data_IF_214143175628
#
_entry.id   IF_214143175628
#
_cell.length_a   1.000
_cell.length_b   1.000
_cell.length_c   1.000
_cell.angle_alpha   90.00
_cell.angle_beta   90.00
_cell.angle_gamma   90.00
#
_symmetry.space_group_name_H-M   'P 1'
#
loop_
_entity.id
_entity.type
_entity.pdbx_description
1 polymer ?
#
# COMPACT_ATOMS: atom_id res chain seq x y z
N UNK A 1 22.86 19.69 -20.65
CA UNK A 1 22.44 20.35 -19.65
C UNK A 1 20.60 20.74 -20.05
N UNK A 2 20.42 21.95 -21.11
CA UNK A 2 18.79 21.54 -21.01
C UNK A 2 17.89 20.68 -21.25
N UNK A 3 18.46 19.66 -21.73
CA UNK A 3 17.28 17.83 -21.24
C UNK A 3 16.90 17.37 -20.00
N UNK A 4 17.76 17.98 -18.54
CA UNK A 4 17.37 18.00 -17.27
C UNK A 4 16.38 19.23 -16.77
N UNK A 5 17.17 20.52 -17.47
CA UNK A 5 16.34 21.52 -16.66
C UNK A 5 15.33 22.06 -17.70
N UNK A 6 14.75 21.38 -18.79
CA UNK A 6 13.56 21.69 -19.40
C UNK A 6 11.99 20.95 -18.90
N UNK A 7 12.75 19.50 -18.79
CA UNK A 7 11.77 18.39 -17.70
C UNK A 7 11.64 19.03 -15.96
N UNK A 8 12.66 19.47 -15.85
CA UNK A 8 12.35 20.21 -14.43
C UNK A 8 11.71 21.46 -14.27
N UNK A 9 12.29 22.01 -14.98
CA UNK A 9 11.07 23.47 -15.14
C UNK A 9 9.54 23.44 -15.15
N UNK A 10 9.33 22.47 -16.12
CA UNK A 10 7.81 22.08 -16.41
C UNK A 10 7.37 21.27 -15.24
N UNK A 11 8.06 20.49 -14.50
CA UNK A 11 7.68 19.46 -12.75
C UNK A 11 7.38 20.96 -12.03
N UNK A 12 8.09 21.41 -11.96
CA UNK A 12 8.40 23.04 -10.94
C UNK A 12 6.48 23.49 -11.42
N UNK A 13 6.40 24.24 -12.73
CA UNK A 13 5.40 24.87 -12.69
C UNK A 13 4.29 23.87 -12.55
N UNK A 14 4.40 22.98 -13.01
CA UNK A 14 2.91 22.10 -13.02
C UNK A 14 3.04 21.72 -11.50
N UNK A 15 4.11 21.30 -10.52
CA UNK A 15 3.87 21.34 -9.42
C UNK A 15 3.18 22.44 -8.74
N UNK A 16 3.79 23.95 -8.70
CA UNK A 16 2.86 25.14 -8.13
C UNK A 16 1.48 25.34 -8.67
N UNK A 17 1.15 24.60 -10.39
CA UNK A 17 -0.11 24.91 -10.23
C UNK A 17 -1.14 24.22 -9.66
N UNK A 18 -0.72 22.78 -9.41
CA UNK A 18 -1.50 21.88 -8.97
C UNK A 18 -1.86 22.29 -7.26
N UNK A 19 -0.54 22.71 -6.66
CA UNK A 19 -0.66 23.45 -5.79
C UNK A 19 -1.76 24.81 -4.87
N UNK A 20 -1.82 25.64 -5.85
CA UNK A 20 -2.53 27.21 -5.76
C UNK A 20 -3.74 26.95 -6.80
N UNK A 21 -3.96 25.79 -7.10
CA UNK A 21 -5.30 24.95 -7.87
C UNK A 21 -6.36 24.30 -6.21
N UNK A 22 -5.44 23.98 -5.17
CA UNK A 22 -6.30 23.77 -4.23
C UNK A 22 -6.12 24.82 -3.52
N UNK A 23 -5.44 25.81 -2.79
CA UNK A 23 -5.49 26.81 -2.03
C UNK A 23 -6.33 28.08 -2.85
N UNK A 24 -6.44 28.15 -4.28
CA UNK A 24 -6.70 29.32 -4.51
C UNK A 24 -8.00 29.80 -5.59
N UNK A 25 -9.06 29.78 -5.16
CA UNK A 25 -10.42 30.03 -6.37
C UNK A 25 -10.26 30.68 -7.63
N UNK A 26 -9.43 30.89 -8.36
CA UNK A 26 -9.94 31.47 -9.37
C UNK A 26 -9.74 31.09 -10.73
N UNK A 27 -11.11 31.18 -11.13
CA UNK A 27 -11.57 30.17 -12.40
C UNK A 27 -10.49 30.08 -13.21
N UNK A 28 -10.08 30.69 -13.98
CA UNK A 28 -9.26 30.52 -15.17
C UNK A 28 -8.06 29.40 -14.46
N UNK A 29 -7.74 29.84 -13.53
CA UNK A 29 -6.05 28.63 -12.55
C UNK A 29 -6.98 27.63 -12.49
N UNK A 30 -8.31 27.20 -12.39
CA UNK A 30 -8.75 26.28 -11.61
C UNK A 30 -9.12 25.32 -12.86
N UNK A 31 -9.64 25.71 -13.83
CA UNK A 31 -9.63 25.34 -15.47
C UNK A 31 -8.43 25.01 -16.25
N UNK A 32 -7.19 25.50 -15.96
CA UNK A 32 -6.12 24.76 -16.50
C UNK A 32 -5.28 23.92 -15.61
N UNK A 33 -5.60 23.90 -14.40
CA UNK A 33 -5.48 22.63 -13.96
C UNK A 33 -6.65 21.65 -14.09
N UNK A 34 -7.53 21.41 -13.92
CA UNK A 34 -8.65 20.54 -14.79
C UNK A 34 -8.18 20.28 -15.78
N UNK A 35 -7.86 20.68 -16.85
CA UNK A 35 -7.34 20.53 -18.11
C UNK A 35 -6.15 19.13 -17.62
N UNK A 36 -4.94 19.65 -17.09
CA UNK A 36 -3.71 18.50 -16.57
C UNK A 36 -4.14 17.27 -15.29
N UNK A 37 -5.06 17.68 -14.72
CA UNK A 37 -5.71 16.60 -14.18
C UNK A 37 -6.64 15.71 -14.95
N UNK A 38 -6.94 16.05 -15.98
CA UNK A 38 -7.95 15.40 -17.04
C UNK A 38 -6.56 14.45 -18.19
N UNK A 39 -5.71 14.66 -17.86
CA UNK A 39 -4.26 13.89 -18.64
C UNK A 39 -4.02 12.55 -17.92
N UNK A 40 -4.78 13.02 -16.14
CA UNK A 40 -3.97 11.57 -15.26
C UNK A 40 -4.55 10.38 -15.50
N UNK A 41 -5.71 10.00 -15.73
CA UNK A 41 -6.21 9.00 -16.15
C UNK A 41 -5.99 8.37 -17.64
N UNK A 42 -5.53 8.93 -18.37
CA UNK A 42 -4.35 8.55 -19.36
C UNK A 42 -2.63 8.18 -18.78
N UNK A 43 -2.35 8.30 -18.09
CA UNK A 43 -1.01 8.14 -17.02
C UNK A 43 -0.84 7.11 -16.37
N UNK A 44 -2.05 6.72 -15.57
CA UNK A 44 -2.66 6.17 -14.87
C UNK A 44 -2.94 4.75 -15.64
N UNK A 45 -3.71 4.74 -17.14
CA UNK A 45 -3.31 3.59 -17.74
C UNK A 45 -1.87 3.30 -18.43
N UNK A 46 -1.25 4.02 -18.62
CA UNK A 46 -0.33 3.22 -19.01
C UNK A 46 1.03 3.06 -18.35
N UNK A 47 0.59 3.62 -16.70
CA UNK A 47 1.27 2.93 -15.49
C UNK A 47 0.72 1.48 -15.28
N UNK A 48 -0.90 1.42 -15.47
CA UNK A 48 -1.11 -0.40 -15.10
C UNK A 48 -0.43 -0.51 -16.42
N UNK A 49 -0.19 -0.73 -18.06
CA UNK A 49 0.27 -1.18 -18.94
C UNK A 49 1.94 -1.48 -18.42
N UNK A 50 2.46 -0.13 -17.72
CA UNK A 50 3.87 -0.75 -17.67
C UNK A 50 4.05 -2.00 -16.51
N UNK A 51 3.31 -1.67 -15.37
CA UNK A 51 3.26 -2.38 -14.46
C UNK A 51 3.22 -3.98 -14.94
N UNK A 52 2.16 -4.26 -15.66
CA UNK A 52 2.23 -5.57 -16.07
C UNK A 52 2.96 -5.79 -17.09
N UNK A 53 3.34 -5.37 -17.79
CA UNK A 53 4.88 -5.31 -18.63
C UNK A 53 5.85 -6.34 -17.64
N UNK A 54 6.50 -5.12 -16.69
CA UNK A 54 7.33 -5.47 -15.76
C UNK A 54 7.27 -6.85 -14.75
N UNK A 55 5.87 -7.00 -14.72
CA UNK A 55 5.40 -8.16 -14.16
C UNK A 55 5.36 -9.51 -14.87
N UNK A 56 5.20 -9.12 -16.38
CA UNK A 56 5.55 -10.20 -16.91
C UNK A 56 7.06 -10.39 -17.02
N UNK A 57 7.61 -9.40 -17.42
CA UNK A 57 9.08 -9.79 -18.21
C UNK A 57 10.10 -10.61 -16.57
N UNK A 58 9.96 -9.92 -15.42
CA UNK A 58 10.30 -10.36 -14.19
C UNK A 58 9.62 -12.20 -14.11
N UNK A 59 8.89 -12.20 -14.33
CA UNK A 59 8.15 -13.87 -13.94
C UNK A 59 8.37 -14.58 -15.37
N UNK A 60 8.51 -14.39 -16.70
CA UNK A 60 8.94 -14.94 -17.45
C UNK A 60 10.34 -15.18 -17.57
N UNK A 61 11.07 -14.46 -17.05
CA UNK A 61 12.47 -14.54 -16.80
C UNK A 61 12.74 -15.67 -15.81
N UNK A 62 11.95 -15.62 -14.84
CA UNK A 62 12.26 -16.83 -13.73
C UNK A 62 11.64 -17.95 -14.32
N UNK A 63 10.55 -18.29 -14.96
CA UNK A 63 10.14 -19.25 -15.85
C UNK A 63 11.32 -20.07 -16.78
N UNK A 64 11.59 -18.93 -17.99
CA UNK A 64 12.61 -19.47 -18.79
C UNK A 64 14.09 -19.76 -18.47
N UNK A 65 14.30 -19.23 -17.20
CA UNK A 65 15.93 -19.29 -16.51
C UNK A 65 15.71 -20.89 -15.54
N UNK A 66 14.22 -21.85 -15.04
CA UNK A 66 13.75 -22.45 -13.96
C UNK A 66 14.45 -21.73 -12.71
N UNK A 67 14.23 -20.65 -12.55
CA UNK A 67 14.76 -19.90 -10.54
C UNK A 67 13.46 -21.29 -9.72
N UNK A 68 14.30 -21.02 -8.38
CA UNK A 68 13.52 -21.96 -7.46
C UNK A 68 12.57 -21.05 -7.49
N UNK A 69 11.15 -21.77 -7.35
CA UNK A 69 9.61 -21.14 -7.50
C UNK A 69 9.23 -20.58 -8.96
N UNK A 70 9.77 -21.39 -9.85
CA UNK A 70 9.35 -20.97 -11.39
C UNK A 70 7.81 -21.01 -11.69
N UNK A 71 6.94 -22.14 -10.63
CA UNK A 71 6.19 -22.95 -11.22
C UNK A 71 5.39 -22.00 -10.26
N UNK A 72 5.47 -21.16 -9.86
CA UNK A 72 4.25 -20.34 -8.49
C UNK A 72 4.29 -19.38 -10.01
N UNK A 73 5.01 -18.86 -10.81
CA UNK A 73 5.14 -18.01 -11.63
C UNK A 73 4.34 -18.16 -13.18
N UNK A 74 4.52 -19.50 -13.03
CA UNK A 74 3.80 -20.19 -14.38
C UNK A 74 2.30 -20.08 -13.44
N UNK A 75 2.05 -20.91 -12.72
CA UNK A 75 0.26 -20.71 -11.84
C UNK A 75 -0.24 -18.76 -12.22
N UNK A 76 1.09 -18.07 -11.74
CA UNK A 76 0.51 -16.65 -11.76
C UNK A 76 -0.17 -16.53 -13.03
N UNK A 77 0.61 -16.73 -14.09
CA UNK A 77 0.27 -16.43 -15.66
C UNK A 77 -1.08 -17.04 -16.02
N UNK A 78 -1.58 -18.49 -15.65
CA UNK A 78 -2.98 -19.22 -15.68
C UNK A 78 -4.04 -18.59 -15.05
N UNK A 79 -3.74 -18.01 -13.77
CA UNK A 79 -4.58 -17.51 -13.23
C UNK A 79 -4.99 -15.54 -13.74
N UNK A 80 -4.10 -15.31 -14.07
CA UNK A 80 -4.00 -14.09 -15.09
C UNK A 80 -4.92 -13.98 -16.10
N UNK A 81 -4.38 -15.18 -16.78
CA UNK A 81 -5.07 -15.25 -18.42
C UNK A 81 -6.45 -15.67 -17.93
N UNK A 82 -6.88 -16.42 -17.66
CA UNK A 82 -8.19 -16.58 -16.63
C UNK A 82 -8.77 -15.74 -16.66
N UNK A 83 -8.32 -15.31 -15.30
CA UNK A 83 -9.29 -13.96 -14.86
C UNK A 83 -9.33 -13.12 -16.03
N UNK A 84 -8.64 -12.52 -16.82
CA UNK A 84 -8.78 -11.61 -18.03
C UNK A 84 -9.71 -12.10 -18.57
N UNK A 85 -9.42 -12.89 -19.15
CA UNK A 85 -10.46 -13.93 -20.11
C UNK A 85 -12.08 -13.55 -19.89
N UNK A 86 -12.33 -14.26 -18.58
CA UNK A 86 -13.65 -14.35 -17.98
C UNK A 86 -14.01 -12.94 -18.26
N UNK A 87 -12.91 -11.90 -17.59
CA UNK A 87 -13.83 -10.51 -16.71
C UNK A 87 -13.86 -9.69 -18.12
N UNK A 88 -13.14 -9.90 -19.65
CA UNK A 88 -13.90 -9.10 -20.31
C UNK A 88 -14.85 -9.93 -21.28
N UNK A 89 -14.61 -10.99 -21.06
CA UNK A 89 -16.02 -11.97 -21.87
C UNK A 89 -17.54 -12.37 -21.03
N UNK A 90 -17.30 -12.21 -19.99
CA UNK A 90 -18.82 -12.54 -19.26
C UNK A 90 -18.68 -11.68 -18.12
N UNK A 91 -17.58 -10.54 -17.82
CA UNK A 91 -17.79 -9.54 -16.92
C UNK A 91 -17.26 -10.33 -15.43
N UNK A 92 -17.20 -9.34 -14.42
CA UNK A 92 -16.59 -9.81 -13.47
C UNK A 92 -17.62 -10.14 -11.96
N UNK A 93 -19.18 -10.61 -12.48
CA UNK A 93 -20.04 -10.67 -11.71
C UNK A 93 -20.70 -12.75 -12.31
N UNK A 94 -19.75 -12.70 -13.31
CA UNK A 94 -19.61 -14.31 -13.13
C UNK A 94 -19.72 -15.06 -12.53
N UNK A 95 -20.35 -16.32 -12.26
CA UNK A 95 -20.00 -16.99 -11.20
C UNK A 95 -18.32 -17.86 -11.55
N UNK A 96 -17.86 -17.90 -12.28
CA UNK A 96 -16.51 -18.50 -12.41
C UNK A 96 -15.31 -17.46 -12.20
N UNK A 97 -15.74 -16.16 -12.51
CA UNK A 97 -15.15 -14.69 -12.30
C UNK A 97 -14.80 -14.81 -10.41
N UNK A 98 -16.50 -14.79 -9.81
CA UNK A 98 -16.07 -14.66 -8.51
C UNK A 98 -15.70 -15.84 -7.67
N UNK A 99 -16.15 -16.83 -8.19
CA UNK A 99 -15.36 -18.24 -7.24
C UNK A 99 -13.93 -17.83 -7.63
N UNK A 100 -12.98 -17.55 -8.45
CA UNK A 100 -11.57 -17.67 -8.99
C UNK A 100 -10.63 -16.45 -8.13
N UNK A 101 -11.79 -15.09 -7.64
CA UNK A 101 -11.76 -13.78 -6.31
C UNK A 101 -12.09 -14.54 -5.08
N UNK A 102 -13.35 -14.61 -4.73
CA UNK A 102 -13.69 -14.84 -3.47
C UNK A 102 -12.99 -16.54 -2.55
N UNK A 103 -13.03 -17.44 -3.64
CA UNK A 103 -12.02 -18.68 -3.35
C UNK A 103 -10.82 -18.56 -3.34
N UNK A 104 -10.10 -18.14 -4.27
CA UNK A 104 -8.83 -18.43 -4.31
C UNK A 104 -8.24 -17.04 -3.75
N UNK A 105 -8.26 -15.64 -4.15
CA UNK A 105 -7.55 -14.73 -4.21
C UNK A 105 -7.78 -13.86 -2.80
N UNK A 106 -8.84 -13.86 -2.51
CA UNK A 106 -9.06 -13.91 -1.44
C UNK A 106 -8.21 -14.69 0.07
N UNK A 107 -8.86 -15.58 -0.36
CA UNK A 107 -7.92 -16.65 0.73
C UNK A 107 -6.16 -17.06 0.54
N UNK A 108 -5.91 -16.08 0.05
CA UNK A 108 -4.16 -16.36 -0.60
C UNK A 108 -3.94 -14.54 -0.14
N UNK A 109 -4.71 -13.97 -0.27
CA UNK A 109 -4.23 -12.74 0.51
C UNK A 109 -4.30 -12.63 1.86
N UNK A 110 -5.37 -13.44 2.63
CA UNK A 110 -5.48 -13.57 4.06
C UNK A 110 -4.46 -14.44 4.65
N UNK A 111 -4.07 -15.73 3.55
CA UNK A 111 -2.55 -15.97 4.24
C UNK A 111 -1.61 -15.54 3.98
N UNK A 112 -1.35 -14.71 2.97
CA UNK A 112 -0.29 -13.88 3.20
C UNK A 112 -0.25 -12.44 4.52
N UNK A 113 -1.77 -11.91 4.69
CA UNK A 113 -1.97 -11.48 5.95
C UNK A 113 -1.27 -12.09 7.18
N UNK A 114 -1.76 -13.42 6.81
CA UNK A 114 -1.59 -14.37 8.19
C UNK A 114 -0.21 -14.70 8.75
N UNK A 115 0.68 -15.01 7.38
CA UNK A 115 2.06 -14.97 7.75
C UNK A 115 2.45 -13.99 8.58
N UNK A 116 2.52 -12.58 7.98
CA UNK A 116 2.77 -11.33 8.39
C UNK A 116 2.20 -11.44 9.80
N UNK A 117 1.22 -11.62 10.49
CA UNK A 117 0.91 -11.52 11.64
C UNK A 117 1.77 -12.56 12.57
N UNK A 118 1.83 -13.71 12.25
CA UNK A 118 2.88 -14.87 12.77
C UNK A 118 4.42 -14.12 12.69
N UNK A 119 4.68 -13.53 11.75
CA UNK A 119 5.89 -13.26 11.51
C UNK A 119 6.16 -12.01 12.71
N UNK A 120 5.40 -11.22 12.81
CA UNK A 120 5.08 -9.58 13.28
C UNK A 120 5.20 -10.30 15.04
N UNK A 121 4.17 -11.45 15.06
CA UNK A 121 4.45 -12.07 16.60
C UNK A 121 5.60 -12.48 17.14
N UNK A 122 6.62 -13.88 15.98
CA UNK A 122 7.75 -13.94 16.34
C UNK A 122 8.96 -13.25 16.58
N UNK A 123 8.93 -11.78 15.55
CA UNK A 123 9.61 -10.67 16.11
C UNK A 123 9.58 -9.59 17.19
N UNK A 124 8.25 -9.72 17.80
CA UNK A 124 7.83 -9.12 18.73
C UNK A 124 7.97 -9.64 19.81
N UNK A 125 8.34 -11.35 19.78
CA UNK A 125 8.45 -12.20 21.25
C UNK A 125 9.75 -12.15 21.73
N UNK A 126 11.08 -11.74 20.51
CA UNK A 126 12.17 -11.77 20.60
C UNK A 126 12.69 -10.28 20.68
N UNK A 127 11.85 -9.17 20.66
CA UNK A 127 11.50 -8.17 21.02
C UNK A 127 11.59 -7.80 22.17
N UNK A 128 10.40 -8.04 22.93
CA UNK A 128 9.73 -8.14 24.37
C UNK A 128 10.46 -8.54 25.66
N UNK A 129 11.56 -8.59 25.63
CA UNK A 129 12.47 -8.86 26.46
C UNK A 129 12.36 -7.73 27.45
N UNK A 130 12.03 -7.80 28.52
CA UNK A 130 11.94 -6.67 29.21
C UNK A 130 12.86 -6.97 30.17
N UNK A 131 13.83 -5.27 29.23
CA UNK A 131 14.77 -5.18 29.56
C UNK A 131 15.03 -3.62 29.79
N UNK A 132 13.90 -2.98 29.87
CA UNK A 132 13.67 -1.44 30.09
C UNK A 132 12.63 -1.26 30.52
N UNK A 133 11.93 -0.50 31.24
CA UNK A 133 10.33 0.06 31.49
C UNK A 133 9.38 0.26 30.43
N UNK A 134 10.13 0.82 29.22
CA UNK A 134 9.03 0.99 28.59
C UNK A 134 8.50 -0.46 27.90
N UNK A 135 9.08 -1.49 27.53
CA UNK A 135 9.24 -2.84 27.00
C UNK A 135 8.33 -2.91 27.96
N UNK A 136 8.59 -3.32 29.37
CA UNK A 136 7.51 -4.17 30.34
C UNK A 136 6.21 -3.10 29.99
N UNK A 137 6.27 -2.25 29.73
CA UNK A 137 4.64 -1.45 29.77
C UNK A 137 3.96 -1.86 28.70
N UNK A 138 4.79 -1.81 26.93
CA UNK A 138 4.66 -2.81 25.80
C UNK A 138 3.70 -4.12 26.04
N UNK A 139 4.58 -4.81 26.89
CA UNK A 139 4.65 -6.41 27.69
C UNK A 139 3.05 -6.64 27.75
N UNK A 140 2.90 -5.69 29.32
CA UNK A 140 1.63 -5.91 29.60
C UNK A 140 0.54 -5.53 29.12
N UNK A 141 0.61 -4.17 28.26
CA UNK A 141 -0.36 -4.09 27.59
C UNK A 141 -0.95 -5.06 26.68
N UNK A 142 0.22 -5.71 25.69
CA UNK A 142 -0.18 -6.61 24.91
C UNK A 142 -0.81 -7.74 25.03
N UNK A 143 -0.12 -8.13 26.34
CA UNK A 143 -1.38 -9.05 27.46
C UNK A 143 -2.47 -9.24 27.80
N UNK A 144 -2.52 -7.77 28.32
CA UNK A 144 -4.01 -7.15 28.76
C UNK A 144 -5.27 -7.16 27.22
N UNK A 145 -4.43 -6.87 26.32
CA UNK A 145 -5.12 -6.62 25.02
C UNK A 145 -5.64 -8.45 24.47
N UNK A 146 -4.63 -9.29 24.35
CA UNK A 146 -4.29 -10.26 24.05
C UNK A 146 -5.62 -11.41 25.27
N UNK A 147 -5.49 -11.04 26.38
CA UNK A 147 -6.38 -11.57 27.21
C UNK A 147 -8.00 -11.74 26.69
N UNK A 148 -8.31 -9.98 26.70
CA UNK A 148 -9.52 -9.25 27.02
C UNK A 148 -10.10 -9.59 25.09
N UNK A 149 -9.32 -10.33 24.53
CA UNK A 149 -9.59 -10.44 22.88
C UNK A 149 -10.06 -11.60 22.67
N UNK A 150 -9.65 -12.69 23.64
CA UNK A 150 -9.85 -14.30 23.48
C UNK A 150 -11.32 -14.42 23.95
N UNK A 151 -12.17 -15.59 23.96
CA UNK A 151 -13.27 -15.72 24.08
C UNK A 151 -13.21 -16.34 25.57
N UNK A 152 -12.05 -16.92 25.69
CA UNK A 152 -11.65 -17.44 27.49
C UNK A 152 -11.56 -15.98 28.37
N UNK A 153 -11.81 -15.09 27.67
CA UNK A 153 -11.37 -13.92 28.63
C UNK A 153 -12.21 -13.39 29.73
N UNK A 154 -13.66 -13.26 28.83
CA UNK A 154 -14.85 -13.05 29.88
C UNK A 154 -15.05 -14.18 30.95
N UNK A 155 -14.66 -15.24 30.74
CA UNK A 155 -14.52 -16.64 31.56
C UNK A 155 -13.70 -16.28 33.25
N UNK A 156 -12.90 -15.33 32.43
CA UNK A 156 -11.96 -14.97 33.73
C UNK A 156 -12.26 -13.94 34.64
N UNK A 157 -12.65 -12.58 33.74
CA UNK A 157 -13.79 -11.33 34.46
C UNK A 157 -14.27 -10.64 33.06
N UNK A 158 -15.27 -10.36 33.46
CA UNK A 158 -16.20 -9.72 32.54
C UNK A 158 -15.68 -8.54 32.47
N UNK A 159 -14.95 -7.38 32.96
CA UNK A 159 -14.28 -6.84 32.62
C UNK A 159 -13.13 -6.74 31.75
N UNK A 160 -12.48 -7.83 31.79
CA UNK A 160 -11.53 -8.08 30.57
C UNK A 160 -11.56 -7.38 29.49
N UNK A 161 -12.52 -7.23 28.51
CA UNK A 161 -12.86 -7.18 27.01
C UNK A 161 -13.13 -5.35 27.11
N UNK A 162 -13.65 -5.04 28.40
CA UNK A 162 -13.72 -3.47 28.23
C UNK A 162 -12.40 -2.57 28.81
N UNK A 163 -11.10 -3.33 29.37
CA UNK A 163 -9.67 -2.46 29.56
C UNK A 163 -9.16 -2.76 27.52
N UNK A 164 -9.42 -3.93 27.25
CA UNK A 164 -8.55 -4.00 25.84
C UNK A 164 -9.52 -3.08 24.75
N UNK A 165 -10.54 -3.00 25.16
CA UNK A 165 -11.22 -1.82 24.10
C UNK A 165 -10.56 -0.62 24.22
N UNK A 166 -10.86 -0.44 25.65
CA UNK A 166 -10.47 0.98 26.09
C UNK A 166 -8.53 1.35 24.85
N UNK A 167 -7.60 0.64 25.30
CA UNK A 167 -6.63 0.41 24.71
C UNK A 167 -6.41 0.44 23.42
N UNK A 168 -7.55 -0.33 22.68
CA UNK A 168 -7.63 -0.12 21.28
C UNK A 168 -7.87 1.48 20.46
N UNK A 169 -9.65 1.84 21.37
CA UNK A 169 -9.58 3.12 21.30
C UNK A 169 -9.26 4.29 21.29
N UNK A 170 -8.22 4.03 22.54
CA UNK A 170 -7.62 5.47 22.90
C UNK A 170 -6.27 5.63 22.40
N UNK A 171 -5.29 4.86 22.78
CA UNK A 171 -3.59 4.95 22.40
C UNK A 171 -3.49 4.07 21.38
N UNK A 172 -4.00 3.16 20.92
CA UNK A 172 -3.96 2.86 19.75
C UNK A 172 -4.13 3.50 18.28
N UNK A 173 -5.52 4.02 18.85
CA UNK A 173 -6.48 4.86 17.81
C UNK A 173 -5.19 6.14 17.32
N UNK A 174 -4.73 6.47 18.67
CA UNK A 174 -4.28 8.19 18.94
C UNK A 174 -2.83 7.43 18.15
N UNK A 175 -2.38 6.50 18.27
CA UNK A 175 -1.18 5.87 17.37
C UNK A 175 -1.57 5.90 15.86
N UNK A 176 -2.70 5.47 15.03
CA UNK A 176 -3.23 5.12 13.98
C UNK A 176 -3.24 6.19 13.41
N UNK A 177 -3.78 7.54 13.90
CA UNK A 177 -3.77 9.08 13.55
C UNK A 177 -2.66 9.36 13.40
N UNK A 178 -2.08 9.71 14.26
CA UNK A 178 -0.60 10.16 14.12
C UNK A 178 0.31 9.11 12.96
N UNK A 179 0.09 8.04 12.90
CA UNK A 179 0.64 7.31 11.24
C UNK A 179 0.40 7.78 10.01
N UNK A 180 -0.90 7.86 10.27
CA UNK A 180 -1.64 8.51 9.19
C UNK A 180 -1.33 9.63 8.42
N UNK A 181 -1.34 10.98 9.86
CA UNK A 181 -0.77 12.13 9.20
C UNK A 181 0.41 12.20 8.90
N UNK A 182 1.46 11.32 9.39
CA UNK A 182 2.77 11.65 9.23
C UNK A 182 3.62 10.58 7.86
N UNK A 183 2.58 9.83 7.70
CA UNK A 183 2.36 9.18 6.09
C UNK A 183 2.12 10.08 5.04
N UNK A 184 1.04 10.86 5.66
CA UNK A 184 0.37 11.94 4.54
C UNK A 184 1.44 13.01 4.39
N UNK A 185 2.25 13.16 5.48
CA UNK A 185 3.24 14.45 5.48
C UNK A 185 4.66 13.87 4.35
N UNK A 186 4.81 12.85 5.04
CA UNK A 186 6.39 12.25 4.39
C UNK A 186 5.88 11.89 3.24
N UNK A 187 4.57 11.64 2.33
CA UNK A 187 4.17 11.95 0.62
C UNK A 187 4.53 13.33 0.68
N UNK A 188 3.47 14.11 1.11
CA UNK A 188 3.89 15.31 1.13
C UNK A 188 5.05 15.85 0.63
N UNK A 189 6.18 15.41 1.32
CA UNK A 189 7.01 16.17 1.81
C UNK A 189 8.41 15.56 0.38
N UNK A 190 7.88 14.40 0.04
CA UNK A 190 8.19 13.30 -1.24
C UNK A 190 8.01 14.30 -2.68
N UNK A 191 6.51 14.66 -2.45
CA UNK A 191 5.91 15.63 -3.50
C UNK A 191 6.73 16.78 -4.00
N UNK A 192 6.97 17.50 -2.67
CA UNK A 192 7.80 18.89 -2.94
C UNK A 192 9.15 18.74 -3.49
N UNK A 193 10.04 17.07 -2.63
CA UNK A 193 11.25 17.28 -2.93
C UNK A 193 11.21 17.02 -4.66
N UNK A 194 10.00 16.16 -5.59
CA UNK A 194 10.08 15.97 -6.76
C UNK A 194 9.74 17.47 -7.44
N UNK A 195 9.23 18.20 -6.99
CA UNK A 195 8.55 19.92 -7.63
C UNK A 195 9.77 20.68 -7.77
N UNK A 196 10.46 21.15 -6.25
CA UNK A 196 11.35 21.68 -6.86
C UNK A 196 12.53 21.02 -6.93
N UNK A 197 12.77 19.59 -7.31
CA UNK A 197 13.95 18.77 -8.67
C UNK A 197 15.25 18.45 -7.68
N UNK A 198 14.80 18.15 -6.20
CA UNK A 198 15.98 17.62 -5.27
C UNK A 198 15.56 16.21 -5.27
N UNK A 199 15.10 15.62 -5.54
CA UNK A 199 14.26 14.37 -6.49
C UNK A 199 14.25 14.03 -7.45
N UNK A 200 15.21 13.83 -8.47
CA UNK A 200 15.67 13.63 -9.87
C UNK A 200 15.45 12.04 -10.59
N UNK A 201 15.14 10.98 -9.60
CA UNK A 201 14.74 9.88 -10.17
C UNK A 201 13.96 9.38 -11.27
N UNK A 202 12.84 10.59 -11.62
CA UNK A 202 12.18 10.47 -12.43
C UNK A 202 12.64 10.87 -14.45
N UNK A 203 13.71 11.41 -13.78
CA UNK A 203 14.25 12.02 -15.08
C UNK A 203 16.07 10.83 -15.55
N UNK A 204 15.88 10.21 -14.94
CA UNK A 204 17.49 8.87 -14.88
C UNK A 204 16.42 8.16 -16.26
N UNK A 205 17.08 8.95 -17.66
CA UNK A 205 17.90 8.09 -18.97
C UNK A 205 18.96 8.54 -18.81
N UNK A 206 19.80 7.55 -18.13
CA UNK A 206 21.13 7.92 -18.01
C UNK A 206 22.33 8.14 -17.34
N UNK A 207 22.73 7.85 -16.21
CA UNK A 207 23.39 8.01 -15.06
C UNK A 207 22.86 8.31 -13.53
#
# INVERSE_FOLDING_TARGET
>A
MLKRTLPLAITFIVGILMVLDYFVKIPSLNTSAASIRGWMPLVTSFAVITGTLNLVAVHSDRIRHRRPGWYNSAALFLFLAVTVIIGLSKGTTAPLYRFLYDKILIPCGSTMAGMTAFFIASASYRAFRATNADSTLLLISAALVMLGRVPIGEFVSNEMPSVAQWIMDVPNMAGQRVFLVCSGIGFMSQCLRIIVGLNRAHLSGNE
#
